data_IF_611137802420
#
_entry.id   IF_611137802420
#
_cell.length_a   1.000
_cell.length_b   1.000
_cell.length_c   1.000
_cell.angle_alpha   90.00
_cell.angle_beta   90.00
_cell.angle_gamma   90.00
#
_symmetry.space_group_name_H-M   'P 1'
#
loop_
_entity.id
_entity.type
_entity.pdbx_description
1 polymer ?
#
# COMPACT_ATOMS: atom_id res chain seq x y z
N UNK A 1 5.29 -2.24 13.16
CA UNK A 1 6.31 -2.84 12.89
C UNK A 1 6.90 -2.57 11.32
N UNK A 2 7.73 -1.89 10.90
CA UNK A 2 8.43 -2.24 9.85
C UNK A 2 9.99 -2.34 9.44
N UNK A 3 10.42 -3.39 8.94
CA UNK A 3 11.78 -3.96 8.44
C UNK A 3 12.08 -4.08 7.34
N UNK A 4 13.24 -3.12 6.73
CA UNK A 4 13.73 -2.82 5.40
C UNK A 4 15.10 -4.04 5.72
N UNK A 5 15.71 -3.91 4.93
CA UNK A 5 16.72 -5.23 5.37
C UNK A 5 17.61 -5.27 3.96
N UNK A 6 18.41 -4.34 3.08
CA UNK A 6 19.28 -4.51 1.89
C UNK A 6 18.23 -3.94 1.02
N UNK A 7 17.02 -3.74 1.19
CA UNK A 7 16.04 -3.71 0.52
C UNK A 7 15.95 -2.94 -1.07
N UNK A 8 16.07 -3.25 -1.67
CA UNK A 8 16.07 -2.37 -3.31
C UNK A 8 14.10 -2.61 -4.44
N UNK A 9 13.72 -2.15 -4.55
CA UNK A 9 13.07 -2.15 -5.49
C UNK A 9 13.26 -1.09 -6.96
N UNK A 10 13.17 -2.21 -8.07
CA UNK A 10 13.37 -1.60 -9.25
C UNK A 10 12.33 -1.61 -10.00
N UNK A 11 11.77 -0.81 -10.71
CA UNK A 11 10.21 -0.52 -11.24
C UNK A 11 10.67 -0.99 -13.03
N UNK A 12 9.44 -1.86 -13.60
CA UNK A 12 9.80 -2.58 -14.07
C UNK A 12 10.27 -2.05 -15.46
N UNK A 13 10.18 -0.55 -15.64
CA UNK A 13 10.27 0.32 -16.75
C UNK A 13 11.83 1.24 -16.85
N UNK A 14 12.15 0.64 -15.01
CA UNK A 14 13.50 1.53 -14.93
C UNK A 14 14.54 1.48 -15.49
N UNK A 15 15.62 2.11 -15.91
CA UNK A 15 16.98 2.20 -16.76
C UNK A 15 18.15 2.69 -15.01
N UNK A 16 17.23 3.79 -14.07
CA UNK A 16 18.48 3.81 -13.01
C UNK A 16 18.64 2.60 -11.86
N UNK A 17 19.37 2.10 -11.44
CA UNK A 17 19.91 1.18 -10.28
C UNK A 17 19.08 1.83 -8.79
N UNK A 18 18.12 0.56 -8.59
CA UNK A 18 17.75 0.89 -7.37
C UNK A 18 18.35 1.66 -6.69
N UNK A 19 17.62 2.37 -5.56
CA UNK A 19 18.06 2.55 -3.97
C UNK A 19 18.23 1.51 -2.98
N UNK A 20 18.97 1.49 -1.85
CA UNK A 20 19.15 0.84 -1.05
C UNK A 20 18.83 1.49 0.34
N UNK A 21 17.66 0.33 0.76
CA UNK A 21 16.94 0.77 2.40
C UNK A 21 17.38 0.05 2.84
N UNK A 22 17.64 0.39 4.42
CA UNK A 22 18.28 -0.41 5.39
C UNK A 22 17.06 0.73 6.53
N UNK A 23 16.19 -0.10 7.34
CA UNK A 23 15.20 0.66 8.11
C UNK A 23 14.51 -0.14 8.85
N UNK A 24 14.84 -0.07 10.13
CA UNK A 24 13.91 -0.67 10.93
C UNK A 24 13.16 0.14 12.29
N UNK A 25 11.46 0.05 12.24
CA UNK A 25 10.74 0.67 13.03
C UNK A 25 9.97 0.23 13.56
N UNK A 26 9.88 -0.54 14.85
CA UNK A 26 8.76 -1.27 15.96
C UNK A 26 8.03 -0.08 16.88
N UNK A 27 8.60 0.96 17.07
CA UNK A 27 7.38 2.03 18.19
C UNK A 27 6.33 2.99 17.46
N UNK A 28 5.23 2.97 18.27
CA UNK A 28 4.61 4.14 18.25
C UNK A 28 4.72 5.13 17.61
N UNK A 29 5.07 6.44 16.81
CA UNK A 29 4.97 7.44 16.71
C UNK A 29 5.23 8.19 15.10
N UNK A 30 5.59 8.90 14.86
CA UNK A 30 5.54 9.92 13.57
C UNK A 30 6.74 9.64 12.92
N UNK A 31 7.11 9.05 11.97
CA UNK A 31 8.52 8.97 11.00
C UNK A 31 8.37 10.21 9.61
N UNK A 32 9.18 10.56 9.70
CA UNK A 32 9.60 11.31 8.18
C UNK A 32 10.49 11.27 7.09
N UNK A 33 10.32 10.82 6.08
CA UNK A 33 10.79 10.22 5.19
C UNK A 33 10.95 11.01 4.13
N UNK A 34 12.28 12.31 4.27
CA UNK A 34 12.64 13.35 3.52
C UNK A 34 13.80 13.14 1.96
N UNK A 35 13.90 13.98 1.31
CA UNK A 35 14.47 13.60 0.16
C UNK A 35 14.50 14.48 -0.92
N UNK A 36 15.23 14.32 -2.20
CA UNK A 36 14.37 15.22 -3.56
C UNK A 36 13.90 14.52 -4.35
N UNK A 37 12.97 15.25 -5.22
CA UNK A 37 12.13 15.01 -6.19
C UNK A 37 12.61 13.55 -6.89
N UNK A 38 12.31 12.87 -6.95
CA UNK A 38 12.35 11.26 -7.97
C UNK A 38 12.98 10.12 -7.07
N UNK A 39 13.51 10.78 -5.41
CA UNK A 39 14.62 9.89 -4.76
C UNK A 39 13.20 8.61 -4.55
N UNK A 40 12.22 8.24 -5.15
CA UNK A 40 11.69 7.23 -4.65
C UNK A 40 10.32 7.32 -3.57
N UNK A 41 10.59 8.29 -2.51
CA UNK A 41 9.41 8.28 -1.41
C UNK A 41 8.03 8.13 -1.71
N UNK A 42 7.14 8.28 -2.47
CA UNK A 42 6.08 7.71 -3.22
C UNK A 42 6.19 6.70 -3.21
N UNK A 43 7.01 5.97 -4.34
CA UNK A 43 7.55 4.34 -5.19
C UNK A 43 7.00 3.39 -3.22
N UNK A 44 7.90 4.14 -2.59
CA UNK A 44 8.32 3.30 -1.20
C UNK A 44 6.89 3.54 -0.25
N UNK A 45 6.25 4.45 -0.33
CA UNK A 45 4.59 4.46 0.14
C UNK A 45 3.78 3.46 -0.59
N UNK A 46 3.80 3.55 -1.82
CA UNK A 46 3.02 2.84 -2.61
C UNK A 46 3.37 1.00 -2.18
N UNK A 47 4.57 0.83 -2.30
CA UNK A 47 4.65 -0.72 -1.86
C UNK A 47 4.59 -0.76 -0.29
N UNK A 48 4.26 -0.01 0.42
CA UNK A 48 4.19 -0.13 1.85
C UNK A 48 2.69 -0.19 2.08
N UNK A 49 1.82 0.25 0.94
CA UNK A 49 0.41 0.22 1.31
C UNK A 49 -0.15 -0.90 0.14
N UNK A 50 0.94 -1.96 -0.05
CA UNK A 50 0.47 -3.36 -1.21
C UNK A 50 0.36 -3.01 -2.30
N UNK A 51 0.46 -2.03 -2.97
CA UNK A 51 -0.05 -2.11 -4.35
C UNK A 51 1.39 -2.57 -5.16
N UNK A 52 2.23 -3.54 -4.68
CA UNK A 52 3.05 -4.59 -5.63
C UNK A 52 2.35 -5.67 -5.29
N UNK A 53 2.32 -6.77 -6.31
CA UNK A 53 3.29 -6.53 -7.40
C UNK A 53 1.78 -5.52 -8.58
N UNK A 54 0.21 -5.92 -8.25
CA UNK A 54 -0.59 -5.52 -8.72
C UNK A 54 -0.75 -4.20 -9.95
N UNK A 55 -0.31 -2.77 -8.96
CA UNK A 55 -0.76 -2.27 -9.37
C UNK A 55 1.27 -1.00 -9.65
N UNK A 56 1.93 -2.08 -9.19
CA UNK A 56 3.36 -1.10 -8.51
C UNK A 56 4.46 -2.12 -9.51
N UNK A 57 4.41 -2.60 -10.69
CA UNK A 57 5.46 -4.29 -10.89
C UNK A 57 6.53 -3.64 -11.07
N UNK A 58 7.36 -5.10 -10.44
CA UNK A 58 8.88 -4.69 -10.59
C UNK A 58 9.34 -5.77 -9.96
N UNK A 59 10.30 -5.59 -9.59
CA UNK A 59 11.04 -6.73 -8.74
C UNK A 59 12.01 -6.24 -7.56
N UNK A 60 12.15 -6.61 -6.46
CA UNK A 60 12.18 -6.76 -5.08
C UNK A 60 13.49 -7.26 -4.98
N UNK A 61 14.56 -6.82 -4.19
CA UNK A 61 15.51 -7.75 -3.51
C UNK A 61 15.95 -7.12 -2.14
N UNK A 62 16.77 -8.46 -1.18
CA UNK A 62 17.09 -7.75 0.23
C UNK A 62 15.29 -8.09 0.24
N UNK A 63 15.26 -7.76 1.89
CA UNK A 63 13.77 -8.09 2.76
C UNK A 63 13.01 -7.13 3.05
N UNK A 64 11.80 -6.54 2.69
CA UNK A 64 11.24 -6.05 3.55
C UNK A 64 10.02 -6.90 3.99
N UNK A 65 9.32 -6.00 5.54
CA UNK A 65 8.65 -6.66 6.50
C UNK A 65 7.51 -5.60 6.73
N UNK A 66 6.20 -5.52 6.95
CA UNK A 66 4.99 -5.01 7.30
C UNK A 66 4.31 -5.65 8.00
N UNK A 67 4.65 -5.52 9.09
CA UNK A 67 4.01 -6.16 10.84
C UNK A 67 4.58 -7.40 10.84
N UNK A 68 5.39 -7.94 10.24
CA UNK A 68 5.85 -9.40 9.92
C UNK A 68 5.70 -10.00 8.86
N UNK A 69 4.65 -9.23 8.10
CA UNK A 69 4.29 -9.97 6.35
C UNK A 69 5.47 -9.05 5.67
N UNK A 70 5.97 -10.01 4.78
CA UNK A 70 6.43 -9.67 3.61
C UNK A 70 5.55 -8.48 2.27
N UNK A 71 6.63 -7.79 2.00
CA UNK A 71 6.18 -6.73 0.55
C UNK A 71 5.86 -7.74 -0.22
N UNK A 72 4.40 -7.54 -1.00
CA UNK A 72 3.76 -8.07 -2.02
C UNK A 72 3.17 -9.47 -1.53
N UNK A 73 3.17 -10.13 -0.52
CA UNK A 73 2.10 -11.14 0.18
C UNK A 73 1.18 -11.12 0.61
N UNK A 74 -0.01 -9.92 0.61
CA UNK A 74 -0.90 -10.00 0.88
C UNK A 74 -1.65 -8.44 -0.17
N UNK A 75 -2.61 -8.72 -0.74
CA UNK A 75 -3.30 -7.66 -1.77
C UNK A 75 -3.70 -7.02 -0.67
N UNK A 76 -4.02 -5.97 -2.18
CA UNK A 76 -3.89 -4.91 -1.50
C UNK A 76 -5.27 -4.60 -0.85
N UNK A 77 -6.88 -5.16 -0.86
CA UNK A 77 -7.84 -5.47 -0.45
C UNK A 77 -7.63 -5.75 1.22
N UNK A 78 -6.42 -6.99 1.16
CA UNK A 78 -6.06 -7.85 2.75
C UNK A 78 -5.83 -6.32 3.63
N UNK A 79 -4.47 -5.73 2.66
CA UNK A 79 -3.76 -4.90 3.81
C UNK A 79 -4.11 -3.27 4.18
N UNK A 80 -5.17 -3.21 3.46
CA UNK A 80 -5.99 -1.93 3.50
C UNK A 80 -6.66 -1.89 4.94
N UNK A 81 -7.22 -2.68 5.70
CA UNK A 81 -7.35 -2.06 6.57
C UNK A 81 -6.57 -2.23 8.31
N UNK A 82 -5.46 -2.18 7.65
CA UNK A 82 -4.38 -2.05 8.54
C UNK A 82 -3.25 -0.97 8.10
N UNK A 83 -3.06 -1.09 6.91
CA UNK A 83 -1.99 -0.16 6.42
C UNK A 83 -2.54 1.09 5.11
N UNK A 84 -2.94 2.30 5.47
CA UNK A 84 -3.65 3.24 3.80
C UNK A 84 -2.46 4.58 4.01
N UNK A 85 -2.89 4.26 2.79
CA UNK A 85 -1.87 5.33 1.76
C UNK A 85 -2.65 6.78 1.62
N UNK A 86 -2.03 7.84 2.46
CA UNK A 86 -3.26 9.02 1.86
C UNK A 86 -2.58 9.92 0.85
N UNK A 87 -2.93 9.85 -0.45
CA UNK A 87 -2.64 10.45 -1.67
C UNK A 87 -2.15 11.78 -1.86
N UNK A 88 -1.08 12.09 -2.47
CA UNK A 88 -0.69 13.45 -2.81
C UNK A 88 -1.88 14.62 -3.36
N UNK A 89 -2.71 14.03 -4.13
CA UNK A 89 -4.22 14.51 -4.59
C UNK A 89 -4.98 14.46 -4.27
N UNK A 90 -6.06 15.51 -3.24
CA UNK A 90 -7.17 14.80 -2.51
C UNK A 90 -8.06 13.97 -3.30
N UNK A 91 -8.60 14.69 -4.99
CA UNK A 91 -9.35 14.27 -5.98
C UNK A 91 -9.22 12.49 -6.04
N UNK A 92 -7.88 12.12 -5.85
CA UNK A 92 -7.65 10.51 -6.28
C UNK A 92 -7.91 9.53 -5.48
N UNK A 93 -8.68 10.22 -4.29
CA UNK A 93 -9.29 9.75 -2.71
C UNK A 93 -10.60 9.59 -2.92
N UNK A 94 -11.53 10.59 -3.83
CA UNK A 94 -12.79 10.59 -3.74
C UNK A 94 -13.16 9.68 -5.09
N UNK A 95 -14.17 8.65 -4.26
CA UNK A 95 -15.43 7.66 -5.32
C UNK A 95 -15.79 8.42 -6.33
N UNK A 96 -16.18 9.95 -6.64
CA UNK A 96 -16.99 10.56 -7.60
C UNK A 96 -18.49 9.63 -7.65
N UNK A 97 -19.03 8.52 -6.91
CA UNK A 97 -19.65 8.15 -6.77
C UNK A 97 -20.94 8.38 -5.75
N UNK A 98 -20.98 9.33 -4.86
CA UNK A 98 -21.86 9.93 -4.34
C UNK A 98 -22.12 11.34 -4.36
N UNK A 99 -23.23 11.55 -3.50
CA UNK A 99 -24.25 12.78 -3.84
C UNK A 99 -23.67 14.07 -2.35
N UNK A 100 -23.28 13.63 -1.84
CA UNK A 100 -23.18 14.08 -0.13
C UNK A 100 -21.88 13.56 0.32
N UNK A 101 -21.31 14.44 1.26
CA UNK A 101 -20.04 14.35 1.43
C UNK A 101 -19.78 13.44 3.07
N UNK A 102 -21.03 13.21 3.43
CA UNK A 102 -21.17 12.31 4.51
C UNK A 102 -21.31 10.67 3.78
N UNK A 103 -21.73 10.88 2.56
CA UNK A 103 -21.79 9.32 1.90
C UNK A 103 -20.46 9.38 1.28
N UNK A 104 -19.58 10.17 1.17
CA UNK A 104 -17.99 9.73 0.58
C UNK A 104 -17.23 9.29 1.81
N UNK A 105 -17.37 9.98 3.04
CA UNK A 105 -16.16 9.92 3.82
C UNK A 105 -16.85 8.51 4.74
N UNK A 106 -18.26 7.82 4.74
CA UNK A 106 -18.87 6.30 4.66
C UNK A 106 -18.23 5.56 3.80
N UNK A 107 -17.72 6.15 2.83
CA UNK A 107 -17.65 5.13 1.37
C UNK A 107 -16.58 4.17 2.01
N UNK A 108 -15.42 4.51 2.35
CA UNK A 108 -14.05 3.67 2.99
C UNK A 108 -14.59 1.92 3.93
N UNK A 109 -15.39 2.68 4.65
CA UNK A 109 -16.08 1.87 5.94
C UNK A 109 -16.80 0.58 5.19
N UNK A 110 -17.88 1.29 4.31
CA UNK A 110 -19.06 0.38 4.40
C UNK A 110 -18.28 -0.62 2.86
N UNK A 111 -16.93 -0.42 2.01
CA UNK A 111 -16.59 -1.54 1.39
C UNK A 111 -15.92 -2.49 2.50
N UNK A 112 -15.22 -2.27 3.15
CA UNK A 112 -14.84 -2.92 4.17
C UNK A 112 -15.28 -3.66 5.01
N UNK A 113 -16.84 -3.31 5.53
CA UNK A 113 -17.94 -4.36 5.74
C UNK A 113 -18.70 -5.11 5.12
N UNK A 114 -18.75 -4.99 4.04
CA UNK A 114 -19.50 -5.27 2.11
C UNK A 114 -18.46 -7.03 2.18
N UNK A 115 -17.38 -6.55 1.84
CA UNK A 115 -16.22 -7.64 1.01
C UNK A 115 -16.27 -8.75 2.19
N UNK A 116 -16.41 -8.50 3.66
CA UNK A 116 -16.64 -9.85 4.51
C UNK A 116 -17.42 -10.65 4.42
N UNK A 117 -18.68 -10.33 3.75
CA UNK A 117 -20.00 -10.81 3.24
C UNK A 117 -20.09 -11.49 1.57
N UNK A 118 -19.25 -10.76 1.24
CA UNK A 118 -19.52 -11.31 -0.45
C UNK A 118 -19.02 -12.47 -0.76
N UNK A 119 -17.55 -12.37 -0.50
CA UNK A 119 -16.78 -13.81 -0.66
C UNK A 119 -16.74 -14.83 -0.22
N UNK A 120 -17.95 -15.27 0.95
CA UNK A 120 -18.38 -16.24 1.24
C UNK A 120 -19.71 -17.10 0.57
N UNK A 121 -20.33 -15.67 -0.34
CA UNK A 121 -21.59 -16.76 -0.91
C UNK A 121 -21.65 -16.68 -2.09
N UNK A 122 -20.28 -16.83 -3.10
CA UNK A 122 -20.16 -16.57 -4.56
C UNK A 122 -19.65 -17.99 -4.39
N UNK A 123 -18.64 -18.84 -3.76
CA UNK A 123 -18.29 -19.89 -4.21
C UNK A 123 -18.96 -21.61 -3.33
N UNK A 124 -20.37 -21.08 -2.97
CA UNK A 124 -20.55 -22.77 -2.59
C UNK A 124 -22.45 -22.58 -3.73
N UNK A 125 -22.41 -22.05 -4.36
CA UNK A 125 -23.81 -21.85 -5.18
C UNK A 125 -23.29 -22.44 -6.62
N UNK A 126 -23.03 -24.18 -6.65
CA UNK A 126 -23.37 -25.12 -7.30
C UNK A 126 -24.55 -25.59 -7.08
#
# INVERSE_FOLDING_TARGET
MVTLEQFRYLPSDATRPPACFDFHYSAPGIVAIVGDNGSGKSTLAQLMAGWYPDYLPGDIDGTGLLLGVPIGRLPLVEQSPTIQLVQQSPYLQLSGCTFSVEEEVAFGRRISASMKRRFYGVLTRR
#
